data_IF_403767431102
#
_entry.id   IF_403767431102
#
_cell.length_a   1.000
_cell.length_b   1.000
_cell.length_c   1.000
_cell.angle_alpha   90.00
_cell.angle_beta   90.00
_cell.angle_gamma   90.00
#
_symmetry.space_group_name_H-M   'P 1'
#
loop_
_entity.id
_entity.type
_entity.pdbx_description
1 polymer ?
#
# COMPACT_ATOMS: atom_id res chain seq x y z
N UNK A 1 18.56 4.46 3.86
CA UNK A 1 17.19 3.36 3.72
C UNK A 1 16.94 2.90 2.05
N UNK A 2 17.44 1.31 1.91
CA UNK A 2 16.27 0.93 0.68
C UNK A 2 14.86 0.27 1.07
N UNK A 3 13.73 0.62 0.00
CA UNK A 3 12.74 -0.03 0.13
C UNK A 3 12.36 -1.53 -0.90
N UNK A 4 12.15 -2.39 -0.27
CA UNK A 4 11.84 -3.93 -1.27
C UNK A 4 10.08 -4.23 -0.66
N UNK A 5 9.89 -4.32 -1.80
CA UNK A 5 8.65 -4.63 -2.08
C UNK A 5 8.17 -6.58 -2.09
N UNK A 6 7.46 -6.62 -2.21
CA UNK A 6 7.43 -8.23 -2.34
C UNK A 6 5.80 -8.67 -2.22
N UNK A 7 5.56 -9.42 -2.43
CA UNK A 7 3.86 -10.22 -2.77
C UNK A 7 4.02 -11.43 -3.25
N UNK A 8 2.75 -11.79 -2.89
CA UNK A 8 2.88 -13.34 -3.34
C UNK A 8 1.67 -13.44 -4.59
N UNK A 9 2.55 -14.32 -5.74
CA UNK A 9 1.92 -13.91 -7.21
C UNK A 9 -0.03 -14.37 -6.80
N UNK A 10 -0.33 -15.45 -6.29
CA UNK A 10 -1.51 -15.85 -6.36
C UNK A 10 -2.72 -14.81 -6.00
N UNK A 11 -2.23 -14.31 -4.64
CA UNK A 11 -2.99 -13.06 -4.36
C UNK A 11 -2.59 -11.67 -5.23
N UNK A 12 -1.68 -11.42 -6.21
CA UNK A 12 -1.75 -10.19 -6.87
C UNK A 12 -2.85 -10.61 -8.21
N UNK A 13 -2.83 -11.80 -8.54
CA UNK A 13 -3.60 -12.16 -9.46
C UNK A 13 -5.34 -12.02 -9.14
N UNK A 14 -5.35 -12.81 -8.12
CA UNK A 14 -6.86 -12.85 -7.35
C UNK A 14 -7.28 -11.06 -7.53
N UNK A 15 -6.38 -10.50 -6.79
CA UNK A 15 -6.27 -9.28 -6.68
C UNK A 15 -6.50 -8.01 -8.05
N UNK A 16 -6.13 -8.47 -8.78
CA UNK A 16 -6.20 -7.84 -10.18
C UNK A 16 -7.98 -8.25 -10.78
N UNK A 17 -7.71 -9.57 -10.51
CA UNK A 17 -9.06 -10.15 -11.06
C UNK A 17 -10.58 -9.31 -10.08
N UNK A 18 -10.68 -9.18 -9.17
CA UNK A 18 -11.18 -8.27 -8.42
C UNK A 18 -11.33 -7.05 -8.27
N UNK A 19 -9.85 -6.30 -8.22
CA UNK A 19 -10.25 -4.99 -8.04
C UNK A 19 -9.69 -4.05 -9.01
N UNK A 20 -9.20 -4.32 -10.22
CA UNK A 20 -8.46 -4.02 -11.45
C UNK A 20 -7.49 -3.69 -11.53
N UNK A 21 -6.94 -3.73 -9.90
CA UNK A 21 -5.21 -2.70 -9.84
C UNK A 21 -4.42 -4.04 -9.69
N UNK A 22 -3.05 -3.88 -9.92
CA UNK A 22 -2.06 -4.48 -10.14
C UNK A 22 -1.28 -4.20 -8.68
N UNK A 23 -0.49 -4.96 -8.39
CA UNK A 23 0.62 -4.71 -7.20
C UNK A 23 1.67 -4.14 -7.79
N UNK A 24 2.07 -4.09 -9.14
CA UNK A 24 3.24 -3.50 -9.80
C UNK A 24 2.86 -1.83 -9.49
N UNK A 25 1.57 -1.53 -10.40
CA UNK A 25 0.98 -0.06 -9.97
C UNK A 25 0.38 0.19 -8.42
N UNK A 26 0.15 -0.58 -7.57
CA UNK A 26 -0.13 -0.18 -5.95
C UNK A 26 1.29 -0.01 -5.31
N UNK A 27 2.62 -0.34 -5.52
CA UNK A 27 3.77 0.05 -5.53
C UNK A 27 3.91 1.52 -5.75
N UNK A 28 3.45 1.89 -6.45
CA UNK A 28 3.75 3.65 -6.88
C UNK A 28 3.31 4.27 -6.30
N UNK A 29 1.78 4.25 -5.18
CA UNK A 29 1.30 4.55 -4.25
C UNK A 29 2.49 4.95 -3.43
N UNK A 30 3.17 4.46 -2.84
CA UNK A 30 4.77 4.89 -1.88
C UNK A 30 5.51 6.04 -2.15
N UNK A 31 5.62 5.84 -3.50
CA UNK A 31 6.30 6.87 -4.31
C UNK A 31 5.36 8.93 -3.64
N UNK A 32 4.30 8.57 -3.36
CA UNK A 32 3.63 9.37 -3.14
C UNK A 32 4.30 10.83 -2.40
N UNK A 33 4.38 11.84 -2.03
CA UNK A 33 4.87 12.18 -1.31
C UNK A 33 3.93 12.90 -0.34
N UNK A 34 2.71 12.72 -0.43
CA UNK A 34 1.51 12.79 0.65
C UNK A 34 0.93 11.59 0.84
N UNK A 35 1.48 10.65 0.69
CA UNK A 35 0.98 8.95 0.95
C UNK A 35 0.53 9.27 2.78
N UNK A 36 -0.70 8.59 2.88
CA UNK A 36 -0.97 8.51 5.01
C UNK A 36 -0.76 7.25 4.52
N UNK A 37 -0.10 6.63 5.51
CA UNK A 37 0.28 5.37 6.27
C UNK A 37 -0.33 5.16 7.76
N UNK A 38 -1.22 4.44 7.97
CA UNK A 38 -1.74 4.22 9.24
C UNK A 38 -1.67 2.59 9.81
N UNK A 39 -1.53 2.46 11.03
CA UNK A 39 -1.76 1.32 11.13
C UNK A 39 -3.53 0.40 11.38
N UNK A 40 -3.54 -0.54 10.71
CA UNK A 40 -4.96 -1.24 10.23
C UNK A 40 -5.59 -2.06 11.55
N UNK A 41 -4.68 -2.97 11.69
CA UNK A 41 -4.46 -3.97 13.01
C UNK A 41 -3.60 -4.75 13.00
N UNK A 42 -3.79 -6.09 13.98
CA UNK A 42 -2.89 -7.32 14.10
C UNK A 42 -3.79 -8.05 13.93
N UNK A 43 -3.22 -9.32 13.02
CA UNK A 43 -3.44 -10.61 12.67
C UNK A 43 -2.43 -11.08 12.26
N UNK A 44 -2.59 -12.56 12.78
CA UNK A 44 -1.22 -13.62 12.96
C UNK A 44 -0.19 -13.35 13.72
N UNK A 45 -0.06 -12.08 14.82
CA UNK A 45 0.85 -11.76 15.34
C UNK A 45 1.60 -10.53 14.56
N UNK A 46 1.29 -10.38 13.25
CA UNK A 46 1.62 -9.26 12.62
C UNK A 46 1.01 -8.17 12.27
N UNK A 47 1.49 -6.65 12.78
CA UNK A 47 0.68 -5.77 12.12
C UNK A 47 0.73 -5.51 10.87
N UNK A 48 -0.29 -5.08 10.36
CA UNK A 48 -1.26 -4.74 8.78
C UNK A 48 -1.57 -2.82 8.99
N UNK A 49 -0.82 -2.71 7.78
CA UNK A 49 -0.95 -1.23 8.01
C UNK A 49 -2.00 -0.83 6.40
N UNK A 50 -2.28 0.43 6.42
CA UNK A 50 -2.36 0.70 4.90
C UNK A 50 -1.79 1.95 4.31
N UNK A 51 -2.01 2.06 3.44
CA UNK A 51 -1.50 3.65 2.56
C UNK A 51 -2.61 4.12 1.79
N UNK A 52 -2.89 5.18 1.77
CA UNK A 52 -3.26 5.90 0.81
C UNK A 52 -2.38 6.38 0.02
N UNK A 53 -2.38 6.41 -1.06
CA UNK A 53 -1.24 7.24 -2.26
C UNK A 53 -2.01 7.26 -3.58
N UNK A 54 -1.50 8.66 -4.28
CA UNK A 54 -2.07 9.02 -5.44
C UNK A 54 -0.42 8.48 -6.30
N UNK A 55 -1.32 7.54 -7.34
CA UNK A 55 -0.26 7.43 -8.73
C UNK A 55 -0.36 8.02 -9.61
N UNK A 56 0.71 8.21 -10.19
CA UNK A 56 0.79 9.70 -12.03
C UNK A 56 -0.28 10.44 -11.71
N UNK A 57 -0.73 10.98 -10.47
CA UNK A 57 -1.76 12.18 -10.11
C UNK A 57 -3.33 11.97 -10.79
N UNK A 58 -3.12 10.79 -10.82
CA UNK A 58 -4.86 10.26 -11.71
C UNK A 58 -5.50 9.62 -10.68
N UNK A 59 -5.12 8.20 -9.53
CA UNK A 59 -5.67 7.30 -9.38
C UNK A 59 -4.73 7.06 -7.53
N UNK A 60 -5.81 7.52 -7.30
CA UNK A 60 -5.63 7.33 -5.55
C UNK A 60 -6.15 5.66 -5.24
N UNK A 61 -5.08 5.39 -4.63
CA UNK A 61 -4.88 3.79 -3.86
C UNK A 61 -5.12 3.45 -2.72
N UNK A 62 -6.00 2.64 -2.07
CA UNK A 62 -5.88 2.00 -0.33
C UNK A 62 -4.99 0.84 -1.01
N UNK A 63 -3.83 0.67 -0.11
CA UNK A 63 -2.49 -0.74 -0.32
C UNK A 63 -2.77 -1.13 1.49
N UNK A 64 -3.25 -2.28 1.22
CA UNK A 64 -2.88 -2.63 2.10
C UNK A 64 -1.71 -3.52 2.16
N UNK A 65 -0.60 -3.50 3.93
CA UNK A 65 0.52 -4.32 3.19
C UNK A 65 1.18 -4.16 5.24
N UNK A 66 2.23 -5.04 4.76
CA UNK A 66 2.73 -5.33 5.96
C UNK A 66 4.06 -4.47 6.01
N UNK A 67 4.81 -4.46 7.22
CA UNK A 67 6.31 -3.61 7.41
C UNK A 67 7.39 -4.86 7.98
N UNK A 68 8.66 -5.20 7.42
CA UNK A 68 9.74 -5.60 8.32
C UNK A 68 10.95 -5.13 7.92
N UNK A 69 11.70 -5.53 8.85
CA UNK A 69 13.24 -4.35 8.96
C UNK A 69 13.88 -6.30 8.11
N UNK A 70 14.71 -6.14 7.25
CA UNK A 70 15.57 -7.06 6.92
C UNK A 70 16.72 -7.13 8.00
N UNK A 71 16.97 -8.08 8.79
CA UNK A 71 17.96 -8.46 9.58
C UNK A 71 19.07 -8.12 8.44
N UNK A 72 20.01 -7.58 9.53
CA UNK A 72 21.42 -6.80 9.30
C UNK A 72 21.55 -6.40 8.48
N UNK A 73 20.37 -5.63 7.56
CA UNK A 73 20.94 -4.42 6.64
C UNK A 73 19.97 -3.43 6.49
N UNK A 74 19.85 -2.47 5.89
CA UNK A 74 19.14 -1.21 6.05
C UNK A 74 18.41 -1.58 5.03
N UNK A 75 17.42 -2.48 5.22
CA UNK A 75 16.40 -2.37 3.90
C UNK A 75 14.66 -2.61 4.92
N UNK A 76 13.99 -1.98 4.16
CA UNK A 76 12.51 -1.96 4.69
C UNK A 76 11.83 -2.92 3.81
N UNK A 77 11.32 -4.37 4.01
CA UNK A 77 10.37 -4.63 3.32
C UNK A 77 9.15 -4.73 3.10
N UNK A 78 7.97 -4.16 1.96
CA UNK A 78 7.02 -3.89 2.57
C UNK A 78 6.14 -4.98 1.49
N UNK A 79 5.32 -5.80 2.37
CA UNK A 79 5.01 -6.48 1.31
C UNK A 79 3.42 -6.42 1.27
N UNK A 80 2.99 -6.27 -0.19
CA UNK A 80 1.58 -5.92 -0.62
C UNK A 80 0.38 -7.24 -0.28
N UNK A 81 -0.80 -7.26 0.26
CA UNK A 81 -1.84 -7.94 0.98
C UNK A 81 -2.89 -7.83 -0.33
N UNK A 82 -3.13 -6.28 -0.17
CA UNK A 82 -4.61 -6.15 -1.64
C UNK A 82 -4.38 -4.50 -1.65
N UNK A 83 -4.74 -4.25 -2.81
CA UNK A 83 -4.72 -2.67 -3.69
C UNK A 83 -5.95 -2.85 -3.89
N UNK A 84 -6.92 -1.73 -4.14
CA UNK A 84 -7.88 -0.88 -4.71
C UNK A 84 -7.85 0.07 -4.70
N UNK A 85 -8.68 0.84 -5.71
CA UNK A 85 -9.19 2.20 -5.76
C UNK A 85 -9.71 2.63 -4.11
N UNK A 86 -9.40 4.34 -3.90
CA UNK A 86 -10.13 4.61 -2.69
C UNK A 86 -11.47 4.98 -2.64
N UNK A 87 -12.46 5.09 -1.90
CA UNK A 87 -13.71 4.81 -1.73
C UNK A 87 -13.79 6.53 -1.31
N UNK A 88 -15.08 7.22 -1.59
CA UNK A 88 -15.14 8.73 -1.19
C UNK A 88 -14.79 8.87 0.18
N UNK A 89 -15.01 8.52 1.71
CA UNK A 89 -14.23 8.97 2.54
C UNK A 89 -12.80 8.75 2.53
N UNK A 90 -12.43 8.46 1.67
CA UNK A 90 -10.77 7.98 2.16
C UNK A 90 -10.70 8.76 1.07
N UNK A 91 -10.77 9.31 -0.06
CA UNK A 91 -10.75 10.33 -1.01
C UNK A 91 -10.44 11.74 -0.32
N UNK A 92 -11.80 11.66 0.54
CA UNK A 92 -11.43 12.93 1.10
C UNK A 92 -11.02 13.52 2.09
N UNK A 93 -10.34 12.17 2.84
CA UNK A 93 -9.25 12.57 4.10
C UNK A 93 -7.88 12.51 3.76
N UNK A 94 -7.99 11.88 2.16
CA UNK A 94 -6.38 12.32 1.77
C UNK A 94 -6.38 13.62 1.05
N UNK A 95 -7.18 14.14 0.66
CA UNK A 95 -7.39 15.79 -0.05
C UNK A 95 -7.26 16.51 1.37
N UNK A 96 -8.09 16.11 2.21
CA UNK A 96 -8.19 17.34 3.82
C UNK A 96 -6.41 17.33 4.17
N UNK A 97 -6.16 16.29 4.45
CA UNK A 97 -4.76 16.32 4.81
C UNK A 97 -3.39 16.69 4.33
N UNK A 98 -4.01 16.74 2.69
CA UNK A 98 -2.55 17.15 1.98
C UNK A 98 -2.44 18.52 1.28
N UNK A 99 -2.97 19.23 1.88
CA UNK A 99 -3.32 20.79 1.82
C UNK A 99 -2.65 21.47 2.31
#
# INVERSE_FOLDING_TARGET
>A
MATRFEWDPVKAAANLRKHGVSFEIAMRAFADPFALTEQDRIEGGEARWRTLGMVEGRVLLLVAHTFRDEDGEAIEVIRIISARAADRTERRRYEQETR
#
